data_IF_683761355934
#
_entry.id   IF_683761355934
#
_cell.length_a   1.000
_cell.length_b   1.000
_cell.length_c   1.000
_cell.angle_alpha   90.00
_cell.angle_beta   90.00
_cell.angle_gamma   90.00
#
_symmetry.space_group_name_H-M   'P 1'
#
loop_
_entity.id
_entity.type
_entity.pdbx_description
1 polymer ?
#
# COMPACT_ATOMS: atom_id res chain seq x y z
N UNK A 1 0.14 -8.39 3.62
CA UNK A 1 0.45 -8.04 2.94
C UNK A 1 -0.54 -6.64 1.81
N UNK A 2 0.23 -6.23 1.03
CA UNK A 2 -0.37 -5.23 0.24
C UNK A 2 -0.12 -5.55 -1.41
N UNK A 3 -1.18 -5.41 -1.90
CA UNK A 3 -1.92 -5.81 -3.69
C UNK A 3 -1.39 -3.96 -4.31
N UNK A 4 -1.09 -4.42 -5.26
CA UNK A 4 -0.76 -3.44 -6.52
C UNK A 4 -1.48 -4.10 -7.43
N UNK A 5 -2.75 -3.01 -7.59
CA UNK A 5 -3.52 -4.05 -9.21
C UNK A 5 -3.22 -3.03 -10.42
N UNK A 6 -2.73 -3.38 -11.47
CA UNK A 6 -3.09 -2.60 -12.83
C UNK A 6 -4.26 -3.04 -13.24
N UNK A 7 -5.33 -2.34 -14.11
CA UNK A 7 -5.96 -2.73 -14.36
C UNK A 7 -6.04 -2.80 -15.59
N UNK A 8 -4.92 -2.31 -16.39
CA UNK A 8 -5.32 -2.00 -17.77
C UNK A 8 -4.99 -3.40 -18.50
N UNK A 9 -3.50 -4.23 -17.50
CA UNK A 9 -3.63 -5.24 -18.14
C UNK A 9 -4.12 -6.73 -17.00
N UNK A 10 -5.19 -6.26 -16.39
CA UNK A 10 -5.24 -7.05 -15.39
C UNK A 10 -4.62 -8.06 -14.62
N UNK A 11 -3.53 -7.44 -14.13
CA UNK A 11 -2.16 -8.35 -13.25
C UNK A 11 -2.06 -7.19 -11.92
N UNK A 12 -2.19 -8.40 -11.24
CA UNK A 12 -2.06 -8.18 -9.61
C UNK A 12 -0.73 -8.19 -9.22
N UNK A 13 0.14 -7.40 -8.50
CA UNK A 13 1.32 -7.42 -7.23
C UNK A 13 1.07 -7.87 -5.85
N UNK A 14 1.75 -8.50 -5.75
CA UNK A 14 1.76 -8.74 -3.89
C UNK A 14 2.87 -8.30 -2.98
N UNK A 15 3.10 -7.24 -2.42
CA UNK A 15 4.24 -6.52 -1.88
C UNK A 15 3.93 -6.97 -0.07
N UNK A 16 5.45 -6.98 0.59
CA UNK A 16 5.40 -7.70 2.13
C UNK A 16 5.78 -6.41 2.30
N UNK A 17 4.34 -5.66 2.74
CA UNK A 17 4.35 -4.32 3.30
C UNK A 17 4.43 -4.09 4.60
N UNK A 18 4.44 -5.25 5.40
CA UNK A 18 3.83 -4.99 6.99
C UNK A 18 3.78 -6.10 7.40
N UNK A 19 4.12 -6.46 9.17
CA UNK A 19 4.54 -7.58 9.41
C UNK A 19 3.21 -7.90 10.73
N UNK A 20 2.62 -6.98 10.48
CA UNK A 20 0.88 -6.87 11.06
C UNK A 20 0.01 -6.44 10.20
N UNK A 21 -1.12 -6.30 10.58
CA UNK A 21 -2.45 -5.60 10.00
C UNK A 21 -2.45 -4.82 9.53
N UNK A 22 -2.48 -4.33 8.11
CA UNK A 22 -2.94 -3.22 7.55
C UNK A 22 -4.05 -2.36 7.92
N UNK A 23 -4.24 -1.55 8.61
CA UNK A 23 -5.31 -1.23 9.11
C UNK A 23 -5.94 0.01 8.24
N UNK A 24 -5.04 0.81 7.38
CA UNK A 24 -5.83 1.98 6.94
C UNK A 24 -4.74 2.40 5.18
N UNK A 25 -5.17 2.47 4.24
CA UNK A 25 -4.25 3.23 3.27
C UNK A 25 -5.00 4.41 2.86
N UNK A 26 -4.21 5.29 2.36
CA UNK A 26 -4.50 6.56 1.57
C UNK A 26 -3.51 6.57 0.73
N UNK A 27 -4.44 7.73 -0.47
CA UNK A 27 -3.76 7.84 -1.80
C UNK A 27 -3.28 9.62 -1.64
N UNK A 28 -2.10 10.56 -1.79
CA UNK A 28 -2.23 11.72 -2.07
C UNK A 28 -2.33 11.68 -3.75
N UNK A 29 -3.34 12.14 -4.80
CA UNK A 29 -3.49 12.87 -5.55
C UNK A 29 -2.31 13.97 -6.21
N UNK A 30 -1.58 14.60 -4.94
CA UNK A 30 -0.63 15.67 -5.33
C UNK A 30 0.74 15.31 -5.44
N UNK A 31 1.09 14.05 -4.71
CA UNK A 31 2.17 13.45 -5.28
C UNK A 31 2.31 11.99 -6.00
N UNK A 32 1.57 11.29 -5.85
CA UNK A 32 1.03 10.70 -6.58
C UNK A 32 1.39 9.32 -5.24
N UNK A 33 1.49 9.69 -4.09
CA UNK A 33 2.22 8.53 -3.00
C UNK A 33 0.97 7.84 -2.59
N UNK A 34 1.44 6.44 -1.82
CA UNK A 34 0.19 5.97 -0.99
C UNK A 34 1.17 6.16 0.15
N UNK A 35 0.13 5.69 1.26
CA UNK A 35 0.45 5.46 2.70
C UNK A 35 -0.02 4.29 3.33
N UNK A 36 0.53 3.70 3.77
CA UNK A 36 -0.07 2.61 4.32
C UNK A 36 0.18 2.66 6.38
N UNK A 37 -0.85 2.28 6.76
CA UNK A 37 -0.48 1.99 8.46
C UNK A 37 -1.04 1.02 9.30
N UNK A 38 -0.21 0.23 9.97
CA UNK A 38 -0.30 -1.45 10.18
C UNK A 38 -0.04 -1.10 11.51
N UNK A 39 -0.69 -2.43 12.40
CA UNK A 39 -0.58 -2.71 13.79
C UNK A 39 0.73 -3.15 14.28
N UNK A 40 1.81 -3.36 13.16
CA UNK A 40 3.26 -3.25 13.50
C UNK A 40 3.60 -2.19 13.58
N UNK A 41 3.18 -0.45 14.42
CA UNK A 41 3.83 0.48 15.08
C UNK A 41 4.65 0.94 13.49
N UNK A 42 4.12 1.09 12.61
CA UNK A 42 4.87 1.48 11.37
C UNK A 42 3.66 2.21 10.66
N UNK A 43 4.24 3.01 10.01
CA UNK A 43 3.20 4.03 8.94
C UNK A 43 4.29 3.86 7.26
N UNK A 44 3.97 3.25 6.28
CA UNK A 44 5.00 3.35 5.22
C UNK A 44 4.78 3.74 4.24
N UNK A 45 5.21 5.05 3.36
CA UNK A 45 4.89 5.57 2.38
C UNK A 45 6.01 4.94 1.19
N UNK A 46 5.55 4.86 0.40
CA UNK A 46 5.12 4.56 -1.34
C UNK A 46 4.88 5.26 -2.63
N UNK A 47 5.98 5.08 -3.26
CA UNK A 47 5.66 5.81 -4.54
C UNK A 47 6.08 5.43 -6.03
#
# INVERSE_FOLDING_TARGET
SLELWNMVDNKTMTVAAHEGLIAALAQSPATGMVASASHDKCVKIWK
#
